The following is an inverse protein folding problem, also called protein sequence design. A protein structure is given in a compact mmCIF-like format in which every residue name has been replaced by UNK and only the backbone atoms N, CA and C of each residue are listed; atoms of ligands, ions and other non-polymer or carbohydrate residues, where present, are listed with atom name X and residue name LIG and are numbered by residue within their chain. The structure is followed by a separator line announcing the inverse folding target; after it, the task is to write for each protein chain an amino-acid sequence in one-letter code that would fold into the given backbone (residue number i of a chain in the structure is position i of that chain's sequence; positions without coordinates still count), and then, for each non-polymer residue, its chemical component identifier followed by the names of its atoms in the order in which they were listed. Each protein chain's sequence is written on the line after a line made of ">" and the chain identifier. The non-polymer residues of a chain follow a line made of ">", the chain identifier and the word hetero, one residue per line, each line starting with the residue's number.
data_IF_929848648218
#
_entry.id   IF_929848648218
#
_cell.length_a   1.000
_cell.length_b   1.000
_cell.length_c   1.000
_cell.angle_alpha   90.00
_cell.angle_beta   90.00
_cell.angle_gamma   90.00
#
_symmetry.space_group_name_H-M   'P 1'
#
loop_
_entity.id
_entity.type
_entity.pdbx_description
1 polymer ?
#
# COMPACT_ATOMS: atom_id res chain seq x y z
N UNK A 1 24.05 3.55 -6.51
CA UNK A 1 22.86 4.13 -6.18
C UNK A 1 22.41 3.93 -4.46
N UNK A 2 21.92 5.22 -4.01
CA UNK A 2 21.88 5.22 -2.28
C UNK A 2 20.84 4.22 -1.53
N UNK A 3 19.99 3.88 -2.15
CA UNK A 3 19.03 2.71 -2.22
C UNK A 3 19.45 1.74 -2.03
N UNK A 4 19.92 1.37 -3.22
CA UNK A 4 21.07 -0.01 -3.25
C UNK A 4 21.88 0.14 -2.20
N UNK A 5 22.60 0.71 -1.99
CA UNK A 5 23.53 0.85 -0.83
C UNK A 5 23.13 0.54 1.00
N UNK A 6 21.57 1.48 0.71
CA UNK A 6 21.62 1.15 2.01
C UNK A 6 20.86 0.06 2.29
N UNK A 7 20.34 -0.60 1.45
CA UNK A 7 19.54 -2.09 1.73
C UNK A 7 21.13 -3.15 1.78
N UNK A 8 21.90 -3.13 0.58
CA UNK A 8 22.88 -4.01 1.09
C UNK A 8 23.95 -4.02 2.49
N UNK A 9 23.70 -2.34 3.15
CA UNK A 9 24.45 -2.60 4.40
C UNK A 9 23.23 -3.40 5.56
N UNK A 10 21.97 -3.12 5.37
CA UNK A 10 21.31 -3.31 6.16
C UNK A 10 21.42 -5.04 6.11
N UNK A 11 21.11 -5.29 5.23
CA UNK A 11 21.84 -6.95 4.85
C UNK A 11 23.02 -7.93 5.44
N UNK A 12 23.77 -6.59 5.33
CA UNK A 12 25.01 -7.26 5.80
C UNK A 12 24.92 -7.04 7.35
N UNK A 13 24.41 -6.46 8.16
CA UNK A 13 24.71 -5.81 9.42
C UNK A 13 23.55 -7.04 10.50
N UNK A 14 22.79 -8.02 9.47
CA UNK A 14 22.04 -8.59 9.89
C UNK A 14 20.46 -8.07 9.65
N UNK A 15 19.70 -7.60 11.23
CA UNK A 15 18.23 -7.65 10.75
C UNK A 15 17.92 -7.28 11.40
N UNK A 16 18.82 -5.84 11.87
CA UNK A 16 17.62 -4.07 12.57
C UNK A 16 16.68 -3.56 11.54
N UNK A 17 17.52 -3.58 10.11
CA UNK A 17 16.29 -2.75 9.38
C UNK A 17 15.44 -4.31 8.47
N UNK A 18 15.54 -5.32 8.49
CA UNK A 18 14.37 -6.41 7.87
C UNK A 18 13.46 -6.28 9.25
N UNK A 19 14.19 -6.08 11.00
CA UNK A 19 13.01 -6.37 11.75
C UNK A 19 12.50 -5.38 11.47
N UNK A 20 12.70 -3.92 11.33
CA UNK A 20 11.98 -2.57 11.14
C UNK A 20 10.78 -2.68 10.16
N UNK A 21 10.81 -3.79 9.33
CA UNK A 21 9.62 -3.60 8.13
C UNK A 21 9.26 -5.39 8.37
N UNK A 22 9.90 -5.82 9.57
CA UNK A 22 9.00 -7.20 9.80
C UNK A 22 7.39 -7.71 9.24
N UNK A 23 6.90 -6.62 10.29
CA UNK A 23 5.53 -6.91 10.16
C UNK A 23 4.30 -6.81 9.28
N UNK A 24 5.30 -6.89 7.60
CA UNK A 24 4.30 -6.71 6.80
C UNK A 24 5.15 -8.10 5.88
N UNK A 25 5.37 -8.89 6.59
CA UNK A 25 5.97 -9.86 6.11
C UNK A 25 4.96 -11.21 6.05
N UNK A 26 4.41 -11.65 4.85
CA UNK A 26 3.08 -12.23 4.78
C UNK A 26 1.88 -11.93 4.74
N UNK A 27 1.70 -10.74 4.66
CA UNK A 27 0.62 -10.03 4.35
C UNK A 27 0.21 -9.77 3.34
N UNK A 28 -1.43 -10.21 3.04
CA UNK A 28 -1.60 -10.11 1.73
C UNK A 28 -2.11 -8.71 1.10
N UNK A 29 -1.99 -8.09 0.41
CA UNK A 29 -1.80 -6.03 0.43
C UNK A 29 -2.52 -6.19 -1.17
N UNK A 30 -3.63 -5.47 -1.28
CA UNK A 30 -4.12 -5.32 -2.24
C UNK A 30 -3.30 -3.99 -3.21
N UNK A 31 -2.78 -4.19 -3.98
CA UNK A 31 -2.41 -2.86 -5.07
C UNK A 31 -2.99 -2.30 -5.86
N UNK A 32 -3.84 -0.80 -5.77
CA UNK A 32 -4.27 -0.34 -6.80
C UNK A 32 -3.85 0.70 -7.54
N UNK A 33 -3.28 0.68 -8.48
CA UNK A 33 -2.12 1.70 -9.25
C UNK A 33 -2.80 1.78 -10.55
N UNK A 34 -3.09 2.59 -11.68
CA UNK A 34 -3.48 2.90 -12.92
C UNK A 34 -1.83 2.67 -13.82
N UNK A 35 -0.94 3.41 -13.01
CA UNK A 35 0.84 3.73 -13.62
C UNK A 35 1.72 2.73 -13.48
N UNK A 36 1.88 1.62 -14.23
CA UNK A 36 2.44 0.54 -14.87
C UNK A 36 4.05 0.45 -13.96
N UNK A 37 4.28 2.04 -14.36
CA UNK A 37 6.13 1.75 -13.51
C UNK A 37 5.96 2.23 -12.50
N UNK A 38 4.88 3.05 -12.05
CA UNK A 38 4.71 2.74 -10.07
C UNK A 38 4.32 1.61 -9.67
N UNK A 39 3.53 0.87 -10.50
CA UNK A 39 3.42 -0.06 -10.07
C UNK A 39 4.75 -1.44 -10.03
N UNK A 40 5.08 -1.88 -10.67
CA UNK A 40 6.17 -2.37 -10.89
C UNK A 40 6.94 -1.83 -9.58
N UNK A 41 7.60 -1.14 -9.80
CA UNK A 41 8.57 -0.59 -8.05
C UNK A 41 7.83 -1.00 -7.00
N UNK A 42 6.43 -0.68 -6.69
CA UNK A 42 5.61 -0.94 -5.64
C UNK A 42 5.52 -2.59 -5.66
N UNK A 43 5.50 -3.34 -6.33
CA UNK A 43 4.92 -4.99 -6.32
C UNK A 43 6.64 -5.39 -6.09
N UNK A 44 7.89 -5.21 -6.64
CA UNK A 44 8.88 -5.65 -6.40
C UNK A 44 9.50 -5.20 -5.02
N UNK A 45 9.18 -3.81 -4.47
CA UNK A 45 9.82 -3.81 -2.80
C UNK A 45 8.83 -4.37 -2.49
N UNK A 46 7.37 -4.81 -1.85
CA UNK A 46 6.85 -5.25 -1.58
C UNK A 46 7.12 -6.86 -1.27
N UNK A 47 7.51 -7.45 -2.36
CA UNK A 47 7.67 -8.48 -2.55
C UNK A 47 9.37 -9.24 -2.33
N UNK A 48 9.90 -7.91 -1.80
CA UNK A 48 11.33 -8.58 -1.17
C UNK A 48 11.10 -8.56 0.64
N UNK A 49 9.72 -7.88 0.71
CA UNK A 49 9.75 -7.91 2.09
C UNK A 49 8.81 -8.97 2.19
N UNK A 50 8.78 -10.03 1.73
CA UNK A 50 7.52 -10.93 1.78
C UNK A 50 6.22 -10.64 2.00
N UNK A 51 6.02 -9.43 1.22
CA UNK A 51 4.55 -8.96 1.08
C UNK A 51 3.68 -9.97 -0.08
N UNK A 52 3.10 -10.22 0.43
CA UNK A 52 1.92 -11.40 -0.99
C UNK A 52 0.95 -10.42 -1.62
N UNK A 53 1.53 -9.56 -2.79
CA UNK A 53 0.79 -8.48 -3.47
C UNK A 53 -0.53 -9.14 -3.94
N UNK A 54 -1.55 -9.12 -4.01
CA UNK A 54 -2.86 -8.93 -4.51
C UNK A 54 -3.18 -8.28 -5.52
N UNK A 55 -3.35 -8.51 -6.31
CA UNK A 55 -3.18 -7.10 -7.95
C UNK A 55 -2.19 -7.24 -8.92
N UNK A 56 -1.40 -6.33 -8.99
CA UNK A 56 -2.28 -5.06 -9.02
C UNK A 56 -3.24 -4.97 -10.00
N UNK A 57 -4.60 -4.05 -8.97
CA UNK A 57 -5.49 -3.68 -10.44
C UNK A 57 -5.50 -2.80 -10.79
N UNK A 58 -5.66 -2.30 -12.16
CA UNK A 58 -5.41 -0.57 -12.64
C UNK A 58 -6.61 -0.16 -13.13
N UNK A 59 -7.76 -0.86 -12.44
CA UNK A 59 -8.72 -0.34 -13.21
C UNK A 59 -10.15 -0.25 -11.69
N UNK A 60 -11.09 -0.09 -12.17
CA UNK A 60 -12.27 0.37 -10.86
C UNK A 60 -12.77 -1.09 -10.77
N UNK A 61 -13.29 -1.42 -12.08
CA UNK A 61 -14.03 -3.27 -11.91
C UNK A 61 -12.89 -3.97 -10.94
N UNK A 62 -11.81 -4.24 -11.82
CA UNK A 62 -10.39 -5.11 -11.20
C UNK A 62 -10.44 -4.94 -9.93
N UNK A 63 -10.31 -3.75 -9.53
CA UNK A 63 -10.30 -3.51 -8.02
C UNK A 63 -10.95 -3.81 -7.01
N UNK A 64 -12.43 -3.49 -7.42
CA UNK A 64 -13.54 -3.79 -6.89
C UNK A 64 -13.65 -5.50 -6.87
N UNK A 65 -13.17 -6.05 -7.86
CA UNK A 65 -13.35 -7.32 -7.36
C UNK A 65 -12.39 -8.45 -7.09
N UNK A 66 -11.37 -7.41 -6.52
CA UNK A 66 -10.29 -8.41 -5.87
C UNK A 66 -10.81 -7.66 -4.17
N UNK A 67 -10.72 -6.82 -4.43
CA UNK A 67 -11.30 -6.37 -2.86
C UNK A 67 -12.51 -7.22 -2.41
N UNK A 68 -13.74 -7.34 -3.01
CA UNK A 68 -15.03 -8.27 -2.35
C UNK A 68 -14.04 -9.74 -2.11
N UNK A 69 -13.73 -9.99 -3.46
CA UNK A 69 -13.40 -11.37 -3.28
C UNK A 69 -11.66 -12.38 -2.56
N UNK A 70 -10.87 -11.41 -2.42
CA UNK A 70 -9.91 -11.49 -1.72
C UNK A 70 -9.54 -11.49 -0.45
N UNK A 71 -9.21 -12.78 0.39
CA UNK A 71 -8.24 -12.25 1.27
C UNK A 71 -7.20 -11.11 1.57
N UNK A 72 -7.48 -10.82 2.61
CA UNK A 72 -6.45 -8.91 2.18
C UNK A 72 -6.59 -8.60 3.65
N UNK A 73 -4.95 -8.09 4.18
CA UNK A 73 -4.26 -7.64 5.78
C UNK A 73 -4.51 -6.15 5.43
N UNK A 74 -4.37 -5.80 3.67
CA UNK A 74 -4.34 -4.34 3.75
C UNK A 74 -4.76 -3.92 2.56
N UNK A 75 -4.53 -2.66 2.52
CA UNK A 75 -4.71 -2.30 0.54
C UNK A 75 -3.82 -0.86 0.39
N UNK A 76 -3.44 -0.89 -0.93
CA UNK A 76 -3.08 0.71 -0.81
C UNK A 76 -3.91 1.03 -2.34
N UNK A 77 -4.21 2.34 -2.26
CA UNK A 77 -5.24 2.93 -3.32
C UNK A 77 -4.69 3.94 -3.65
N UNK A 78 -4.30 4.24 -5.14
CA UNK A 78 -4.49 5.37 -5.96
C UNK A 78 -5.81 6.12 -6.10
N UNK A 79 -5.86 7.13 -5.44
CA UNK A 79 -7.10 8.25 -5.49
C UNK A 79 -7.56 8.29 -7.19
N UNK A 80 -6.82 8.12 -7.86
CA UNK A 80 -7.24 8.55 -8.93
C UNK A 80 -6.74 7.39 -10.07
N UNK A 81 -7.89 6.53 -11.00
CA UNK A 81 -7.86 5.19 -11.76
C UNK A 81 -8.23 5.60 -13.62
N UNK A 82 -8.04 6.62 -13.74
CA UNK A 82 -8.03 6.86 -15.25
C UNK A 82 -9.04 8.02 -15.03
N UNK A 83 -10.13 7.71 -15.31
CA UNK A 83 -11.30 8.16 -15.22
C UNK A 83 -12.04 8.15 -14.08
N UNK A 84 -11.75 7.54 -13.45
CA UNK A 84 -12.46 6.51 -12.31
C UNK A 84 -11.76 7.33 -10.92
N UNK A 85 -12.53 6.98 -9.34
CA UNK A 85 -11.36 7.12 -8.22
C UNK A 85 -11.65 5.97 -8.05
N UNK A 86 -10.82 5.68 -6.86
CA UNK A 86 -10.61 4.38 -5.49
C UNK A 86 -12.02 4.92 -4.99
N UNK A 87 -12.46 5.28 -4.47
CA UNK A 87 -13.46 5.86 -3.72
C UNK A 87 -14.41 4.34 -3.41
N UNK A 88 -14.82 3.65 -4.38
CA UNK A 88 -15.93 2.81 -4.13
C UNK A 88 -14.73 1.58 -3.64
N UNK A 89 -13.53 1.16 -4.03
CA UNK A 89 -12.90 0.26 -3.56
C UNK A 89 -12.82 0.43 -1.69
N UNK A 90 -12.19 1.73 -1.17
CA UNK A 90 -12.46 2.38 0.11
C UNK A 90 -13.64 2.04 0.68
N UNK A 91 -14.94 2.03 0.45
CA UNK A 91 -16.09 1.89 0.59
C UNK A 91 -16.18 0.55 1.32
N UNK A 92 -15.66 -0.24 0.34
CA UNK A 92 -16.08 -1.61 0.23
C UNK A 92 -15.17 -2.73 1.11
N UNK A 93 -13.57 -1.84 1.59
CA UNK A 93 -12.64 -2.43 2.52
C UNK A 93 -13.12 -1.85 3.84
N UNK A 94 -13.32 -1.07 3.47
CA UNK A 94 -13.98 -0.21 5.19
C UNK A 94 -15.46 -0.93 5.24
N UNK A 95 -16.48 -1.90 5.23
CA UNK A 95 -16.88 -2.64 5.55
C UNK A 95 -16.78 -3.97 5.62
N UNK A 96 -15.78 -3.98 5.07
CA UNK A 96 -14.79 -5.44 5.70
C UNK A 96 -14.09 -5.40 6.48
N UNK A 97 -13.82 -4.16 7.16
CA UNK A 97 -12.77 -3.96 8.14
C UNK A 97 -11.36 -3.98 7.37
N UNK A 98 -11.32 -3.97 6.07
CA UNK A 98 -9.46 -3.99 5.78
C UNK A 98 -9.15 -2.86 6.02
N UNK A 99 -8.05 -2.50 6.83
CA UNK A 99 -7.46 -1.25 6.66
C UNK A 99 -6.75 -0.83 5.02
N UNK A 100 -6.27 0.67 4.89
CA UNK A 100 -5.81 1.53 3.71
C UNK A 100 -5.55 2.31 3.99
N UNK A 101 -4.76 2.78 3.00
CA UNK A 101 -4.45 4.57 2.70
C UNK A 101 -4.14 4.60 1.13
N UNK A 102 -4.40 5.88 1.08
CA UNK A 102 -4.63 6.24 -0.29
C UNK A 102 -3.19 6.92 -0.64
N UNK A 103 -2.83 6.65 -2.30
CA UNK A 103 -1.75 7.68 -2.27
C UNK A 103 -2.32 8.69 -3.67
N UNK A 104 -1.65 10.11 -3.73
CA UNK A 104 -2.41 10.63 -4.43
C UNK A 104 -1.23 11.60 -4.84
N UNK A 105 -1.47 12.19 -6.08
CA UNK A 105 -0.30 13.10 -6.77
C UNK A 105 -1.00 14.79 -6.63
N UNK A 106 -1.85 14.83 -5.96
CA UNK A 106 -2.22 16.16 -5.55
C UNK A 106 -3.00 16.63 -3.76
N UNK A 107 -1.96 15.84 -3.66
CA UNK A 107 -1.76 15.86 -1.65
C UNK A 107 -2.26 17.55 -1.03
N UNK A 108 -1.82 18.84 -1.98
CA UNK A 108 -2.73 20.33 -2.23
C UNK A 108 -3.88 20.19 -2.04
N UNK A 109 -4.33 19.38 -2.22
CA UNK A 109 -6.57 19.27 -2.95
C UNK A 109 -6.63 18.11 -2.42
N UNK A 110 -6.82 18.12 -0.95
CA UNK A 110 -7.23 16.99 -0.30
C UNK A 110 -8.75 16.68 -0.87
N UNK A 111 -9.01 15.89 -1.52
CA UNK A 111 -10.14 15.27 -2.15
C UNK A 111 -11.28 15.27 -0.62
N UNK A 112 -12.28 15.78 -0.39
CA UNK A 112 -13.03 15.68 1.01
C UNK A 112 -13.33 14.10 0.88
N UNK A 113 -13.54 13.23 -0.18
CA UNK A 113 -14.16 11.73 0.32
C UNK A 113 -12.40 11.07 0.62
N UNK A 114 -11.40 11.75 0.84
CA UNK A 114 -10.51 11.07 1.61
C UNK A 114 -10.65 10.70 2.87
N UNK A 115 -11.64 12.24 3.56
CA UNK A 115 -11.87 12.42 5.07
C UNK A 115 -10.71 12.15 6.12
N UNK A 116 -10.98 11.47 7.05
CA UNK A 116 -9.59 11.11 8.28
C UNK A 116 -8.76 9.95 7.70
N UNK A 117 -8.81 9.56 6.55
CA UNK A 117 -8.26 8.20 5.76
C UNK A 117 -6.69 8.67 5.53
N UNK A 118 -5.58 7.73 6.21
CA UNK A 118 -4.09 8.00 5.75
C UNK A 118 -4.23 8.16 4.57
N UNK A 119 -3.08 8.98 4.04
CA UNK A 119 -3.02 8.87 2.51
C UNK A 119 -1.14 9.61 2.41
N UNK A 120 -0.39 8.72 1.74
CA UNK A 120 0.68 9.49 0.84
C UNK A 120 0.70 10.32 -0.14
N UNK A 121 1.65 11.03 0.28
CA UNK A 121 1.72 11.77 -1.10
C UNK A 121 2.61 11.46 -2.31
N UNK A 122 2.47 11.77 -3.67
CA UNK A 122 3.40 11.38 -4.58
C UNK A 122 4.25 12.57 -5.03
N UNK A 123 6.19 12.31 -5.32
CA UNK A 123 6.17 11.25 -5.02
C UNK A 123 6.78 10.95 -3.68
N UNK A 124 6.76 9.51 -3.30
CA UNK A 124 7.15 9.05 -2.29
C UNK A 124 8.53 7.96 -2.03
N UNK A 125 9.33 8.08 -1.25
CA UNK A 125 10.15 6.46 -1.09
C UNK A 125 9.42 5.39 -0.54
N UNK A 126 10.83 4.90 -0.68
CA UNK A 126 10.53 3.64 -0.26
C UNK A 126 10.06 3.08 0.80
N UNK A 127 10.56 3.54 2.08
CA UNK A 127 10.54 3.77 3.62
C UNK A 127 9.29 4.43 3.57
N UNK A 128 8.69 5.23 3.10
CA UNK A 128 7.83 6.26 3.51
C UNK A 128 6.31 5.37 3.12
N UNK A 129 6.65 4.62 1.92
CA UNK A 129 5.48 3.20 1.56
C UNK A 129 5.73 2.46 2.62
N UNK A 130 6.85 1.91 3.09
CA UNK A 130 6.58 0.69 3.90
C UNK A 130 5.92 0.83 5.65
N UNK A 131 6.41 2.12 5.77
CA UNK A 131 6.18 3.26 7.09
C UNK A 131 4.93 3.09 7.23
N UNK A 132 3.88 3.79 6.30
CA UNK A 132 2.39 3.63 5.93
C UNK A 132 1.57 2.65 5.98
N UNK A 133 2.43 1.39 5.40
CA UNK A 133 1.59 0.10 5.08
C UNK A 133 1.63 -0.32 6.71
N UNK A 134 3.15 -0.61 7.05
CA UNK A 134 3.24 -0.60 8.71
C UNK A 134 1.83 -0.19 9.91
N UNK A 135 1.92 0.94 9.58
CA UNK A 135 0.74 2.09 10.24
C UNK A 135 -0.43 1.18 10.34
N UNK A 136 -0.37 1.42 9.04
CA UNK A 136 -2.32 0.79 8.86
C UNK A 136 -2.29 -0.97 9.23
N UNK A 137 -1.67 -1.07 9.20
CA UNK A 137 -1.18 -3.04 9.37
C UNK A 137 -1.47 -3.03 10.69
N UNK A 138 -0.87 -2.19 11.67
CA UNK A 138 -1.26 -2.31 13.16
C UNK A 138 -2.07 -2.00 14.05
N UNK A 139 -3.21 -1.01 13.07
CA UNK A 139 -4.60 -0.81 13.75
C UNK A 139 -5.70 -2.25 14.11
N UNK A 140 -4.88 -3.50 12.97
CA UNK A 140 -6.01 -4.00 12.57
C UNK A 140 -5.14 -5.55 14.02
N UNK A 141 -3.99 -5.12 14.66
CA UNK A 141 -3.35 -5.97 15.58
C UNK A 141 -3.10 -5.58 16.53
N UNK A 142 -4.18 -4.53 17.32
CA UNK A 142 -4.02 -3.97 18.64
C UNK A 142 -5.00 -4.92 18.82
N UNK A 143 -4.67 -5.00 20.23
CA UNK A 143 -5.63 -6.02 21.43
C UNK A 143 -6.68 -5.17 21.79
N UNK A 144 -7.71 -5.77 21.54
CA UNK A 144 -9.07 -5.04 21.66
C UNK A 144 -9.41 -3.67 22.04
#
# INVERSE_FOLDING_TARGET
>A
MSLDREYAVDMLQGNAQTQEFGQVTGKRVLIVEDEVLITTLIVDVLEDRGVIVVGPAATLGHALELARNEPLDAAVLDVNLGTDTSFPVARLLRERQIPFFYTTAFANKVHPDIGDAAFLAKPYGIRQLLHTLESVLSINDKPG
#
